data_IF_477319180078
#
_entry.id   IF_477319180078
#
_cell.length_a   1.000
_cell.length_b   1.000
_cell.length_c   1.000
_cell.angle_alpha   90.00
_cell.angle_beta   90.00
_cell.angle_gamma   90.00
#
_symmetry.space_group_name_H-M   'P 1'
#
loop_
_entity.id
_entity.type
_entity.pdbx_description
1 polymer ?
#
# COMPACT_ATOMS: atom_id res chain seq x y z
N UNK A 1 -12.01 36.06 -85.00
CA UNK A 1 -11.11 34.74 -85.01
C UNK A 1 -11.32 34.78 -83.14
N UNK A 2 -11.81 33.87 -82.63
CA UNK A 2 -11.72 33.26 -81.58
C UNK A 2 -10.71 32.40 -81.43
N UNK A 3 -9.98 33.19 -80.42
CA UNK A 3 -8.28 32.12 -80.04
C UNK A 3 -9.04 30.96 -78.83
N UNK A 4 -8.29 29.28 -79.38
CA UNK A 4 -8.81 28.34 -78.31
C UNK A 4 -8.47 28.38 -76.93
N UNK A 5 -9.28 28.01 -75.62
CA UNK A 5 -8.26 28.01 -74.55
C UNK A 5 -7.44 26.95 -74.44
N UNK A 6 -6.19 27.48 -73.83
CA UNK A 6 -5.22 26.34 -73.59
C UNK A 6 -5.83 25.44 -73.11
N UNK A 7 -5.22 24.12 -73.16
CA UNK A 7 -5.29 22.93 -72.95
C UNK A 7 -4.84 22.69 -71.59
N UNK A 8 -5.42 22.04 -70.57
CA UNK A 8 -5.33 21.76 -69.23
C UNK A 8 -4.37 20.93 -69.02
N UNK A 9 -3.21 21.13 -68.97
CA UNK A 9 -2.33 20.11 -68.27
C UNK A 9 -3.02 19.54 -67.24
N UNK A 10 -2.50 17.62 -68.13
CA UNK A 10 -2.97 16.63 -66.97
C UNK A 10 -2.36 16.51 -66.09
N UNK A 11 -3.30 16.68 -65.02
CA UNK A 11 -3.07 16.44 -63.54
C UNK A 11 -2.38 14.92 -63.51
N UNK A 12 -1.04 14.98 -63.59
CA UNK A 12 -0.28 13.61 -62.94
C UNK A 12 -1.07 12.66 -61.78
N UNK A 13 -1.69 11.39 -61.80
CA UNK A 13 -2.12 11.10 -60.30
C UNK A 13 -1.07 11.03 -59.49
N UNK A 14 -1.89 11.55 -58.20
CA UNK A 14 -0.70 11.67 -56.97
C UNK A 14 -0.65 10.56 -56.49
N UNK A 15 0.93 10.51 -56.77
CA UNK A 15 1.27 8.99 -56.00
C UNK A 15 0.47 8.73 -54.42
N UNK A 16 -0.29 7.32 -54.37
CA UNK A 16 -0.70 7.21 -53.86
C UNK A 16 0.10 6.59 -52.51
N UNK A 17 0.05 7.44 -51.59
CA UNK A 17 1.00 6.98 -49.93
C UNK A 17 -0.24 6.96 -49.33
N UNK A 18 -0.01 5.49 -49.07
CA UNK A 18 -1.54 4.91 -48.05
C UNK A 18 -0.74 5.33 -46.41
N UNK A 19 -1.41 5.91 -45.74
CA UNK A 19 -1.68 6.77 -44.63
C UNK A 19 -2.10 5.31 -43.97
N UNK A 20 -0.70 5.16 -43.18
CA UNK A 20 -1.08 4.24 -41.93
C UNK A 20 -1.10 4.63 -40.82
N UNK A 21 -2.26 4.26 -40.38
CA UNK A 21 -2.78 5.05 -38.70
C UNK A 21 -1.86 3.87 -37.79
N UNK A 22 -0.85 4.82 -36.99
CA UNK A 22 -0.50 3.70 -35.62
C UNK A 22 -1.59 3.74 -34.80
N UNK A 23 -1.90 2.54 -34.11
CA UNK A 23 -3.04 2.91 -32.34
C UNK A 23 -1.79 3.39 -31.13
N UNK A 24 -2.34 4.17 -30.42
CA UNK A 24 -1.29 4.99 -29.10
C UNK A 24 -1.06 4.13 -28.43
N UNK A 25 -1.59 3.01 -28.47
CA UNK A 25 -1.12 1.75 -26.93
C UNK A 25 -0.49 0.93 -27.32
N UNK A 26 0.65 0.56 -26.39
CA UNK A 26 1.81 -0.87 -26.26
C UNK A 26 1.16 -1.23 -27.15
N UNK A 27 2.15 -1.87 -28.30
CA UNK A 27 2.23 -2.52 -29.55
C UNK A 27 3.08 -3.79 -29.11
N UNK A 28 2.59 -4.89 -29.43
CA UNK A 28 3.30 -6.33 -29.81
C UNK A 28 4.53 -6.53 -30.88
N UNK A 29 4.25 -5.53 -31.56
CA UNK A 29 4.94 -5.54 -33.09
C UNK A 29 5.69 -3.94 -32.75
N UNK A 30 6.80 -3.97 -32.96
CA UNK A 30 7.62 -2.47 -33.84
C UNK A 30 7.32 -1.65 -34.99
N UNK A 31 6.31 -1.45 -34.93
CA UNK A 31 5.21 -0.27 -36.05
C UNK A 31 6.49 0.79 -36.43
N UNK A 32 7.85 1.13 -35.98
CA UNK A 32 8.60 2.25 -36.54
C UNK A 32 9.56 1.35 -36.92
N UNK A 33 9.81 0.16 -37.07
CA UNK A 33 10.73 -0.71 -37.73
C UNK A 33 10.71 -0.55 -39.20
N UNK A 34 11.76 -0.08 -39.84
CA UNK A 34 12.12 -0.21 -41.47
C UNK A 34 13.32 -0.86 -41.43
N UNK A 35 12.54 -1.68 -42.66
CA UNK A 35 13.86 -2.42 -43.35
C UNK A 35 14.70 -2.98 -42.88
N UNK A 36 14.50 -4.31 -41.56
CA UNK A 36 15.40 -4.75 -40.83
C UNK A 36 15.92 -4.19 -39.52
N UNK A 37 15.29 -3.37 -39.38
CA UNK A 37 15.94 -2.32 -38.31
C UNK A 37 14.94 -2.10 -37.58
N UNK A 38 14.48 -2.34 -36.21
CA UNK A 38 13.31 -2.84 -35.18
C UNK A 38 13.63 -2.15 -33.74
N UNK A 39 14.21 -0.63 -33.67
CA UNK A 39 14.70 0.49 -32.52
C UNK A 39 14.27 -0.32 -31.27
N UNK A 40 12.92 -0.57 -31.41
CA UNK A 40 12.46 -0.60 -30.07
C UNK A 40 12.78 -2.33 -29.76
N UNK A 41 12.71 -3.42 -30.30
CA UNK A 41 12.74 -4.57 -30.25
C UNK A 41 13.96 -5.22 -30.44
N UNK A 42 15.26 -3.88 -30.60
CA UNK A 42 16.54 -4.63 -30.07
C UNK A 42 16.87 -3.88 -28.81
N UNK A 43 16.16 -2.70 -28.29
CA UNK A 43 16.24 -2.26 -26.66
C UNK A 43 15.56 -3.31 -26.13
N UNK A 44 14.25 -4.18 -26.31
CA UNK A 44 14.01 -5.02 -25.49
C UNK A 44 14.86 -6.39 -25.50
N UNK A 45 15.35 -7.03 -26.58
CA UNK A 45 15.66 -7.33 -26.59
C UNK A 45 17.31 -7.60 -25.61
N UNK A 46 18.29 -6.06 -25.93
CA UNK A 46 19.32 -6.08 -24.86
C UNK A 46 18.34 -6.35 -23.17
N UNK A 47 17.79 -5.68 -23.51
CA UNK A 47 17.13 -5.30 -21.22
C UNK A 47 16.71 -7.24 -21.47
N UNK A 48 16.20 -7.77 -22.29
CA UNK A 48 16.23 -9.42 -21.93
C UNK A 48 17.10 -9.93 -21.67
N UNK A 49 18.13 -10.02 -22.39
CA UNK A 49 19.18 -10.62 -22.37
C UNK A 49 20.32 -10.54 -20.78
N UNK A 50 19.91 -9.08 -20.75
CA UNK A 50 21.04 -8.15 -19.16
C UNK A 50 19.90 -8.66 -18.21
N UNK A 51 18.71 -9.11 -18.35
CA UNK A 51 18.17 -9.44 -16.78
C UNK A 51 18.14 -11.25 -16.76
N UNK A 52 18.77 -11.87 -17.86
CA UNK A 52 18.53 -12.95 -18.04
C UNK A 52 20.34 -13.50 -17.65
N UNK A 53 21.11 -12.92 -17.91
CA UNK A 53 23.27 -13.22 -18.41
C UNK A 53 23.74 -12.64 -16.94
N UNK A 54 22.93 -11.75 -17.26
CA UNK A 54 23.94 -10.80 -15.61
C UNK A 54 23.86 -10.92 -13.92
N UNK A 55 24.91 -11.45 -13.13
CA UNK A 55 24.49 -11.89 -12.15
C UNK A 55 23.84 -11.31 -11.24
N UNK A 56 23.28 -11.84 -10.08
CA UNK A 56 21.96 -11.02 -9.07
C UNK A 56 22.63 -10.44 -8.07
N UNK A 57 22.07 -9.28 -8.52
CA UNK A 57 22.99 -8.07 -8.16
C UNK A 57 21.61 -6.86 -7.46
N UNK A 58 20.42 -7.43 -7.50
CA UNK A 58 19.49 -6.09 -7.28
C UNK A 58 19.65 -4.68 -7.94
N UNK A 59 19.77 -4.92 -9.03
CA UNK A 59 20.19 -3.48 -9.72
C UNK A 59 18.61 -3.13 -10.26
N UNK A 60 18.62 -1.47 -10.41
CA UNK A 60 17.51 -0.64 -11.02
C UNK A 60 18.14 -0.41 -12.68
N UNK A 61 17.40 -0.04 -13.55
CA UNK A 61 17.48 -0.02 -15.10
C UNK A 61 16.28 1.11 -15.26
N UNK A 62 16.63 2.55 -15.66
CA UNK A 62 16.15 3.37 -16.05
C UNK A 62 15.84 2.97 -17.47
N UNK A 63 14.70 3.75 -17.83
CA UNK A 63 14.39 3.59 -19.31
C UNK A 63 14.35 5.31 -19.73
N UNK A 64 15.17 5.97 -20.22
CA UNK A 64 15.14 6.99 -20.31
C UNK A 64 14.25 7.53 -21.91
N UNK A 65 13.39 8.46 -21.75
CA UNK A 65 12.95 9.22 -23.08
C UNK A 65 11.93 10.27 -22.82
N UNK A 66 11.18 11.20 -23.79
CA UNK A 66 10.42 12.00 -23.21
C UNK A 66 8.70 11.36 -23.71
N UNK A 67 7.90 11.81 -23.50
CA UNK A 67 6.27 11.52 -23.86
C UNK A 67 6.91 11.24 -24.96
N UNK A 68 5.72 9.86 -25.44
CA UNK A 68 5.25 9.49 -26.56
C UNK A 68 6.38 9.04 -27.30
N UNK A 69 7.77 8.65 -26.84
CA UNK A 69 9.09 7.78 -27.55
C UNK A 69 8.93 6.30 -27.26
N UNK A 70 8.07 5.87 -27.06
CA UNK A 70 7.33 4.39 -26.98
C UNK A 70 8.06 3.73 -25.97
N UNK A 71 8.47 4.35 -24.58
CA UNK A 71 8.95 3.58 -23.85
C UNK A 71 7.70 2.24 -23.29
N UNK A 72 6.58 2.28 -23.06
CA UNK A 72 5.89 1.39 -22.78
C UNK A 72 5.51 0.33 -23.99
N UNK A 73 5.57 0.62 -24.93
CA UNK A 73 6.07 -0.32 -26.44
C UNK A 73 7.20 -0.96 -25.97
N UNK A 74 8.07 -0.85 -25.33
CA UNK A 74 9.25 -1.64 -25.34
C UNK A 74 9.32 -2.39 -23.79
N UNK A 75 8.44 -2.21 -23.27
CA UNK A 75 8.09 -2.69 -22.11
C UNK A 75 7.25 -3.58 -22.76
N UNK A 76 6.59 -3.92 -23.23
CA UNK A 76 5.76 -4.47 -23.36
C UNK A 76 6.34 -5.67 -24.31
N UNK A 77 7.19 -5.14 -25.50
CA UNK A 77 8.20 -6.46 -26.30
C UNK A 77 9.31 -6.88 -25.15
N UNK A 78 9.41 -5.97 -24.26
CA UNK A 78 10.39 -6.90 -23.47
C UNK A 78 9.62 -8.37 -22.52
N UNK A 79 8.22 -8.09 -22.48
CA UNK A 79 7.73 -9.42 -21.28
C UNK A 79 6.97 -10.00 -22.46
N UNK A 80 6.96 -9.95 -24.15
CA UNK A 80 7.25 -10.83 -25.22
C UNK A 80 8.35 -11.25 -25.28
N UNK A 81 9.09 -11.20 -24.88
CA UNK A 81 10.29 -11.57 -25.52
C UNK A 81 10.81 -12.79 -23.85
N UNK A 82 10.49 -12.02 -23.04
CA UNK A 82 11.17 -12.95 -21.50
C UNK A 82 9.93 -14.12 -21.63
N UNK A 83 8.94 -13.83 -22.21
CA UNK A 83 7.90 -14.99 -22.02
C UNK A 83 8.48 -15.79 -23.27
N UNK A 84 9.19 -15.42 -24.64
CA UNK A 84 9.58 -16.34 -25.73
C UNK A 84 10.75 -17.32 -25.42
N UNK A 85 11.18 -16.50 -24.67
CA UNK A 85 12.83 -16.45 -24.99
C UNK A 85 13.37 -17.95 -23.50
N UNK A 86 13.85 -19.12 -23.85
CA UNK A 86 13.75 -20.58 -23.28
C UNK A 86 14.84 -20.15 -22.07
N UNK A 87 15.72 -19.15 -21.93
CA UNK A 87 16.68 -19.40 -20.82
C UNK A 87 15.94 -18.46 -19.87
N UNK A 88 15.00 -17.69 -20.69
CA UNK A 88 14.23 -16.99 -19.27
C UNK A 88 12.87 -17.63 -18.99
N UNK A 89 12.68 -18.82 -19.24
CA UNK A 89 11.22 -19.63 -19.03
C UNK A 89 11.90 -20.89 -18.03
N UNK A 90 14.29 -21.21 -18.07
CA UNK A 90 14.38 -21.75 -17.47
C UNK A 90 14.41 -21.29 -15.85
N UNK A 91 15.11 -19.96 -16.34
CA UNK A 91 15.35 -18.92 -15.06
C UNK A 91 13.81 -18.51 -14.08
N UNK A 92 12.75 -18.94 -14.92
CA UNK A 92 11.06 -18.45 -14.51
C UNK A 92 11.45 -16.74 -14.15
N UNK A 93 11.47 -16.12 -14.97
CA UNK A 93 11.16 -15.14 -15.01
C UNK A 93 10.14 -14.29 -15.36
N UNK A 94 9.62 -13.65 -13.95
CA UNK A 94 8.42 -12.95 -14.52
C UNK A 94 8.45 -11.25 -14.37
N UNK A 95 7.73 -10.39 -15.51
CA UNK A 95 7.46 -9.09 -15.32
C UNK A 95 6.23 -8.79 -14.54
N UNK A 96 6.27 -7.98 -13.53
CA UNK A 96 4.87 -7.03 -12.84
C UNK A 96 5.46 -5.61 -12.85
N UNK A 97 3.96 -5.00 -13.83
CA UNK A 97 3.93 -3.76 -13.71
C UNK A 97 2.92 -2.86 -12.78
N UNK A 98 3.90 -1.94 -12.34
CA UNK A 98 2.84 -1.27 -11.48
C UNK A 98 2.19 0.42 -12.00
N UNK A 99 1.58 0.53 -12.55
CA UNK A 99 0.88 1.81 -13.13
C UNK A 99 1.31 3.19 -12.07
N UNK A 100 1.80 3.66 -11.95
CA UNK A 100 1.79 4.81 -10.59
C UNK A 100 1.04 5.86 -10.87
N UNK A 101 0.43 6.27 -12.38
CA UNK A 101 -0.38 6.90 -12.26
C UNK A 101 -2.03 6.71 -12.45
N UNK A 102 -1.93 5.63 -12.86
CA UNK A 102 -3.19 5.07 -12.54
C UNK A 102 -4.13 4.83 -10.90
N UNK A 103 -2.93 4.98 -10.29
CA UNK A 103 -3.07 4.76 -8.72
C UNK A 103 -3.09 6.28 -8.18
N UNK A 104 -2.84 7.22 -8.63
CA UNK A 104 -2.86 8.76 -8.34
C UNK A 104 -4.07 8.76 -7.42
N UNK A 105 -3.96 9.45 -6.60
CA UNK A 105 -4.63 9.47 -5.46
C UNK A 105 -5.10 8.78 -4.46
N UNK A 106 -4.65 7.23 -4.79
CA UNK A 106 -4.78 5.67 -3.96
C UNK A 106 -3.90 6.03 -2.78
N UNK A 107 -3.94 5.18 -1.90
CA UNK A 107 -2.94 5.31 -0.78
C UNK A 107 -1.34 3.96 -1.57
N UNK A 108 -0.52 4.53 -2.39
CA UNK A 108 0.38 4.29 -3.20
C UNK A 108 1.17 3.36 -2.62
N UNK A 109 1.30 3.12 -1.48
CA UNK A 109 1.94 1.78 -1.21
C UNK A 109 1.23 0.71 -0.73
N UNK A 110 -0.26 0.91 -0.56
CA UNK A 110 -1.08 0.00 -0.57
C UNK A 110 -1.49 -0.91 -2.22
N UNK A 111 -1.95 0.16 -2.76
CA UNK A 111 -2.23 0.01 -4.21
C UNK A 111 -0.82 -0.85 -4.87
N UNK A 112 0.32 -0.21 -4.42
CA UNK A 112 1.14 -1.42 -4.58
C UNK A 112 1.63 -2.56 -4.17
N UNK A 113 1.37 -2.38 -3.19
CA UNK A 113 1.02 -3.98 -2.96
C UNK A 113 0.77 -5.09 -2.89
N UNK A 114 -0.61 -4.31 -3.34
CA UNK A 114 -2.08 -5.01 -3.73
C UNK A 114 -1.87 -5.72 -5.44
N UNK A 115 -1.13 -4.11 -5.95
CA UNK A 115 -1.38 -5.32 -7.67
C UNK A 115 0.19 -6.14 -7.75
N UNK A 116 1.01 -5.97 -7.03
CA UNK A 116 2.11 -6.61 -6.98
C UNK A 116 1.68 -8.18 -6.93
N UNK A 117 0.51 -8.05 -5.42
CA UNK A 117 0.18 -10.04 -5.14
C UNK A 117 -0.48 -10.22 -6.13
N UNK A 118 -1.83 -9.47 -6.83
CA UNK A 118 -2.18 -9.75 -7.82
C UNK A 118 -1.83 -10.62 -9.36
N UNK A 119 -0.33 -10.07 -9.84
CA UNK A 119 -0.05 -10.67 -10.75
C UNK A 119 1.22 -11.33 -10.32
N UNK A 120 1.34 -11.47 -9.20
CA UNK A 120 2.55 -12.98 -8.80
C UNK A 120 1.59 -14.07 -8.38
N UNK A 121 0.46 -13.97 -7.99
CA UNK A 121 -0.63 -15.30 -7.88
C UNK A 121 -1.32 -15.69 -8.96
N UNK A 122 -1.36 -14.39 -9.77
CA UNK A 122 -2.07 -14.94 -11.16
C UNK A 122 -3.14 -15.11 -11.39
N UNK A 123 -4.20 -15.44 -12.48
CA UNK A 123 -5.57 -15.69 -12.84
C UNK A 123 -5.82 -17.06 -12.51
N UNK A 124 -6.92 -17.70 -12.40
CA UNK A 124 -7.48 -18.53 -12.71
C UNK A 124 -6.99 -20.11 -13.62
N UNK A 125 -7.09 -19.46 -14.79
CA UNK A 125 -6.53 -19.85 -16.59
C UNK A 125 -5.41 -19.59 -16.78
N UNK A 126 -4.18 -19.18 -15.79
CA UNK A 126 -3.28 -18.91 -16.16
C UNK A 126 -2.17 -20.06 -15.83
N UNK A 127 -1.82 -20.81 -17.06
CA UNK A 127 -0.71 -22.04 -17.40
C UNK A 127 0.58 -22.01 -16.77
N UNK A 128 0.66 -20.73 -15.98
CA UNK A 128 1.85 -20.50 -15.52
C UNK A 128 2.09 -20.82 -13.51
N UNK A 129 2.95 -21.45 -13.11
CA UNK A 129 2.86 -21.53 -11.43
C UNK A 129 2.51 -20.24 -11.02
N UNK A 130 1.84 -20.19 -9.85
CA UNK A 130 1.86 -19.47 -9.02
C UNK A 130 2.94 -19.14 -8.09
N UNK A 131 3.55 -17.77 -7.76
CA UNK A 131 4.62 -17.19 -7.21
C UNK A 131 3.95 -17.49 -5.92
N UNK A 132 2.53 -16.97 -6.09
CA UNK A 132 2.33 -16.92 -4.15
C UNK A 132 1.01 -17.03 -4.15
N UNK A 133 0.76 -18.20 -2.94
CA UNK A 133 -0.24 -19.01 -2.81
C UNK A 133 -1.95 -17.58 -2.33
N UNK A 134 -3.04 -17.98 -2.90
CA UNK A 134 -3.64 -17.70 -2.49
C UNK A 134 -3.92 -16.99 -1.22
N UNK A 135 -3.39 -17.64 -0.42
CA UNK A 135 -3.56 -17.83 1.07
C UNK A 135 -2.59 -16.55 1.32
N UNK A 136 -1.52 -16.43 1.71
CA UNK A 136 -0.22 -15.64 1.81
C UNK A 136 -0.87 -13.95 0.96
N UNK A 137 -1.53 -14.30 -0.29
CA UNK A 137 -2.41 -13.09 -1.07
C UNK A 137 -3.76 -12.68 0.39
N UNK A 138 -4.16 -13.42 0.93
CA UNK A 138 -5.34 -13.30 1.66
C UNK A 138 -4.81 -13.02 3.06
N UNK A 139 -3.72 -13.25 3.84
CA UNK A 139 -3.19 -12.59 4.79
C UNK A 139 -2.44 -11.56 4.73
N UNK A 140 -1.94 -11.18 3.98
CA UNK A 140 -1.09 -9.65 3.33
C UNK A 140 -2.36 -8.80 3.11
N UNK A 141 -3.58 -8.69 2.06
CA UNK A 141 -4.94 -8.29 2.14
C UNK A 141 -5.49 -7.98 3.54
N UNK A 142 -5.74 -9.24 4.60
CA UNK A 142 -6.24 -8.65 6.01
C UNK A 142 -5.16 -7.64 6.36
N UNK A 143 -3.94 -7.95 6.45
CA UNK A 143 -3.16 -6.97 7.33
C UNK A 143 -3.13 -5.52 7.03
N UNK A 144 -3.17 -5.27 5.51
CA UNK A 144 -3.41 -3.82 4.98
C UNK A 144 -4.59 -3.41 5.40
N UNK A 145 -5.98 -4.16 5.82
CA UNK A 145 -7.20 -3.91 5.87
C UNK A 145 -7.40 -3.52 7.67
N UNK A 146 -7.32 -4.55 8.55
CA UNK A 146 -7.18 -4.76 10.09
C UNK A 146 -6.47 -3.34 10.65
N UNK A 147 -6.75 -2.17 10.47
CA UNK A 147 -6.56 -1.61 11.95
C UNK A 147 -6.60 -2.12 13.03
N UNK A 148 -5.89 -2.77 13.96
CA UNK A 148 -6.54 -3.13 15.39
C UNK A 148 -6.73 -1.92 16.38
N UNK A 149 -7.90 -1.35 16.23
CA UNK A 149 -8.71 -0.96 17.32
C UNK A 149 -8.54 -1.25 18.61
N UNK A 150 -7.40 -1.34 19.28
CA UNK A 150 -7.02 -1.26 20.75
C UNK A 150 -7.41 0.05 21.60
N UNK A 151 -8.87 -0.59 21.85
CA UNK A 151 -9.64 0.49 22.85
C UNK A 151 -8.87 0.06 24.17
N UNK A 152 -8.12 0.34 24.66
CA UNK A 152 -7.91 0.33 26.11
C UNK A 152 -8.28 0.89 26.83
N UNK A 153 -9.23 0.26 27.81
CA UNK A 153 -10.08 0.82 28.78
C UNK A 153 -8.72 0.89 29.76
N UNK A 154 -9.19 1.92 30.52
CA UNK A 154 -8.09 2.30 31.85
C UNK A 154 -8.75 1.31 32.67
N UNK A 155 -7.54 0.84 33.29
CA UNK A 155 -8.36 -0.30 34.30
C UNK A 155 -9.23 0.45 35.36
N UNK A 156 -9.09 1.54 35.61
CA UNK A 156 -9.98 2.58 36.29
C UNK A 156 -12.05 2.53 35.45
N UNK A 157 -11.41 2.88 34.26
CA UNK A 157 -13.16 2.77 33.52
C UNK A 157 -13.52 1.41 33.71
N UNK A 158 -13.39 0.49 33.92
CA UNK A 158 -13.71 -1.07 33.58
C UNK A 158 -13.71 -1.27 35.23
N UNK A 159 -12.86 -0.80 36.49
CA UNK A 159 -13.78 -0.73 37.57
C UNK A 159 -14.68 0.75 37.99
N UNK A 160 -15.00 1.46 37.22
CA UNK A 160 -16.29 1.94 36.89
C UNK A 160 -17.81 1.48 36.42
N UNK A 161 -17.18 0.91 35.22
CA UNK A 161 -18.05 -0.03 34.44
C UNK A 161 -18.85 -0.85 35.82
N UNK A 162 -17.88 -1.65 36.01
CA UNK A 162 -18.57 -2.57 37.39
C UNK A 162 -19.44 -1.90 38.35
N UNK A 163 -18.55 -0.87 38.91
CA UNK A 163 -19.03 -0.15 39.35
C UNK A 163 -20.79 0.56 39.36
N UNK A 164 -21.16 0.77 38.16
CA UNK A 164 -22.53 1.23 37.66
C UNK A 164 -23.51 -0.13 37.19
N UNK A 165 -22.93 -1.16 37.23
CA UNK A 165 -23.64 -2.37 37.23
C UNK A 165 -24.12 -2.49 38.26
N UNK A 166 -23.16 -2.67 39.65
CA UNK A 166 -23.40 -2.81 40.68
C UNK A 166 -24.12 -1.68 41.42
N UNK A 167 -24.10 -0.59 40.77
CA UNK A 167 -25.03 0.56 41.57
C UNK A 167 -26.68 0.00 41.20
N UNK A 168 -27.29 -0.47 39.98
CA UNK A 168 -28.21 -0.44 39.06
C UNK A 168 -28.39 -1.54 39.82
N UNK A 169 -27.83 -2.83 40.51
CA UNK A 169 -28.42 -4.33 41.20
C UNK A 169 -28.93 -3.46 42.46
N UNK A 170 -27.68 -2.57 43.62
CA UNK A 170 -27.90 -2.01 44.60
C UNK A 170 -29.46 -0.92 44.52
N UNK A 171 -29.66 -0.52 43.49
CA UNK A 171 -31.35 0.13 43.35
C UNK A 171 -32.53 -0.66 43.17
N UNK A 172 -32.13 -2.32 42.90
CA UNK A 172 -33.29 -2.79 42.69
C UNK A 172 -33.56 -3.91 43.78
N UNK A 173 -32.26 -4.10 44.54
CA UNK A 173 -32.84 -4.58 45.85
C UNK A 173 -33.26 -3.73 47.30
N UNK A 174 -33.16 -2.75 46.49
CA UNK A 174 -33.89 -1.86 47.77
C UNK A 174 -35.18 -2.13 48.16
N UNK A 175 -35.82 -2.46 49.32
CA UNK A 175 -37.09 -3.00 50.01
C UNK A 175 -38.02 -1.71 49.17
N UNK A 176 -39.13 -1.65 48.51
CA UNK A 176 -40.16 -0.73 47.92
C UNK A 176 -40.52 -0.34 49.13
N UNK A 177 -40.92 -1.03 50.48
CA UNK A 177 -41.48 -0.18 51.41
C UNK A 177 -40.86 0.31 52.53
N UNK A 178 -40.57 1.80 52.17
CA UNK A 178 -39.73 2.78 52.84
C UNK A 178 -40.05 2.49 54.76
N UNK A 179 -41.56 2.05 55.15
CA UNK A 179 -42.59 2.04 56.36
C UNK A 179 -41.86 1.30 57.45
N UNK A 180 -40.96 -0.11 56.75
CA UNK A 180 -40.28 -1.06 57.76
C UNK A 180 -39.44 -0.53 59.03
N UNK A 181 -39.88 -0.28 59.99
CA UNK A 181 -38.95 0.05 61.16
C UNK A 181 -37.58 -0.47 60.52
N UNK A 182 -36.36 0.96 60.63
CA UNK A 182 -34.60 0.11 60.39
C UNK A 182 -34.77 -0.61 61.84
N UNK A 183 -34.51 -1.81 61.45
CA UNK A 183 -34.34 -2.69 63.18
C UNK A 183 -32.50 -3.34 62.85
N UNK A 184 -32.38 -2.33 64.27
CA UNK A 184 -30.80 -3.07 64.52
C UNK A 184 -30.73 -4.48 64.79
N UNK A 185 -30.26 -5.38 64.30
CA UNK A 185 -30.17 -6.74 64.56
C UNK A 185 -29.09 -7.45 64.20
N UNK A 186 -27.84 -6.94 65.25
CA UNK A 186 -27.74 -7.44 66.98
C UNK A 186 -28.18 -5.75 67.21
N UNK A 187 -28.43 -5.56 68.34
CA UNK A 187 -28.42 -3.85 69.23
C UNK A 187 -26.51 -3.46 68.47
N UNK A 188 -27.09 -2.23 67.54
CA UNK A 188 -25.54 -1.51 67.03
C UNK A 188 -25.50 -1.71 65.82
N UNK A 189 -25.79 -2.80 65.18
CA UNK A 189 -25.66 -2.97 63.88
C UNK A 189 -26.66 -2.73 63.13
N UNK A 190 -26.43 -1.88 61.97
CA UNK A 190 -27.74 -1.75 60.75
C UNK A 190 -27.93 -3.14 59.97
N UNK A 191 -29.57 -2.93 59.81
CA UNK A 191 -30.03 -4.65 59.10
C UNK A 191 -29.31 -4.89 57.28
N UNK A 192 -28.74 -6.10 57.15
CA UNK A 192 -27.89 -6.77 56.52
C UNK A 192 -29.01 -6.34 54.89
N UNK A 193 -30.06 -6.38 55.10
CA UNK A 193 -30.79 -5.94 53.78
C UNK A 193 -30.99 -4.61 53.72
N UNK A 194 -30.63 -3.56 54.26
CA UNK A 194 -30.86 -2.17 54.03
C UNK A 194 -28.95 -1.38 53.51
N UNK A 195 -28.37 -2.36 54.44
CA UNK A 195 -27.05 -2.05 54.21
C UNK A 195 -26.17 -2.36 53.13
N UNK A 196 -26.24 -3.76 52.64
CA UNK A 196 -25.79 -4.12 51.41
C UNK A 196 -26.20 -3.60 50.56
N UNK A 197 -27.50 -3.60 49.67
CA UNK A 197 -28.16 -2.45 48.67
C UNK A 197 -27.33 -1.56 48.52
N UNK A 198 -27.45 -0.91 49.82
CA UNK A 198 -27.07 0.80 50.04
C UNK A 198 -25.43 1.03 49.40
N UNK A 199 -24.92 -0.02 49.64
CA UNK A 199 -23.56 -0.45 49.52
C UNK A 199 -22.98 -0.11 48.20
N UNK A 200 -24.00 -0.86 47.44
CA UNK A 200 -24.06 -1.56 45.84
C UNK A 200 -24.38 -0.26 45.11
N UNK A 201 -25.38 0.44 45.58
CA UNK A 201 -25.83 1.63 45.26
C UNK A 201 -24.92 2.63 45.37
N UNK A 202 -23.98 3.12 46.42
CA UNK A 202 -23.00 3.71 46.42
C UNK A 202 -21.78 3.53 45.75
N UNK A 203 -21.47 1.98 45.18
CA UNK A 203 -20.10 1.48 44.69
C UNK A 203 -18.88 2.83 43.68
N UNK A 204 -20.28 3.74 42.90
CA UNK A 204 -19.40 4.44 42.16
C UNK A 204 -18.81 5.68 42.72
N UNK A 205 -19.26 5.95 43.79
CA UNK A 205 -19.10 7.10 44.74
C UNK A 205 -17.96 6.63 45.89
N UNK A 206 -17.68 5.26 45.66
CA UNK A 206 -16.83 4.63 46.84
C UNK A 206 -15.67 4.62 45.76
N UNK A 207 -15.27 3.98 44.53
CA UNK A 207 -14.51 4.54 43.83
C UNK A 207 -14.01 5.47 43.26
N UNK A 208 -14.63 6.46 43.13
CA UNK A 208 -14.21 7.76 42.80
C UNK A 208 -13.70 8.70 44.33
N UNK A 209 -14.02 8.33 45.42
CA UNK A 209 -13.21 8.74 46.71
C UNK A 209 -12.24 7.69 47.13
N UNK A 210 -12.14 6.49 46.36
CA UNK A 210 -10.47 5.60 46.99
C UNK A 210 -9.51 6.46 46.10
N UNK A 211 -10.53 6.55 44.93
CA UNK A 211 -9.40 7.29 44.02
C UNK A 211 -8.65 8.46 44.60
N UNK A 212 -8.88 10.01 45.21
CA UNK A 212 -8.52 10.99 45.56
C UNK A 212 -7.83 10.84 46.20
N UNK A 213 -7.29 9.81 47.56
CA UNK A 213 -6.00 10.23 48.47
C UNK A 213 -4.95 9.24 47.42
N UNK A 214 -5.42 8.46 46.71
CA UNK A 214 -4.53 7.06 46.12
C UNK A 214 -3.52 7.91 45.53
N UNK A 215 -4.59 8.56 44.33
CA UNK A 215 -3.48 10.04 43.54
C UNK A 215 -2.64 10.55 43.61
N UNK A 216 -3.43 11.59 45.19
CA UNK A 216 -2.21 12.72 45.60
C UNK A 216 -1.03 12.40 46.48
N UNK A 217 -1.24 10.72 46.62
CA UNK A 217 -0.02 9.85 46.88
C UNK A 217 1.20 9.71 45.77
N UNK A 218 0.93 9.30 44.66
CA UNK A 218 1.46 8.68 43.62
C UNK A 218 1.70 9.17 42.82
N UNK A 219 1.30 10.56 41.99
CA UNK A 219 0.94 11.04 41.31
C UNK A 219 0.63 12.54 40.97
N UNK A 220 1.98 13.55 41.32
CA UNK A 220 1.53 14.97 41.40
C UNK A 220 2.11 15.66 40.06
N UNK A 221 2.51 14.89 38.94
CA UNK A 221 2.94 15.05 37.68
C UNK A 221 2.01 14.70 36.53
N UNK A 222 0.93 14.03 36.73
CA UNK A 222 0.00 13.37 35.51
C UNK A 222 -1.21 14.50 35.54
N UNK A 223 -1.55 14.86 36.36
CA UNK A 223 -2.65 15.31 36.44
C UNK A 223 -3.00 16.84 36.15
N UNK A 224 -2.79 17.03 34.69
CA UNK A 224 -2.99 17.95 34.00
C UNK A 224 -3.92 18.33 32.62
N UNK A 225 -4.17 16.92 32.03
CA UNK A 225 -5.52 16.95 31.00
C UNK A 225 -5.75 15.45 30.97
N UNK A 226 -6.79 15.54 31.87
CA UNK A 226 -7.32 13.46 31.80
C UNK A 226 -8.49 14.42 32.31
N UNK A 227 -9.46 14.99 31.17
CA UNK A 227 -10.69 15.01 31.83
C UNK A 227 -11.51 14.47 30.98
N UNK A 228 -11.42 13.35 30.41
CA UNK A 228 -12.06 12.12 29.58
C UNK A 228 -12.11 10.63 30.42
N UNK A 229 -13.04 10.73 31.40
CA UNK A 229 -13.08 9.39 32.12
C UNK A 229 -13.43 8.19 31.48
N UNK A 230 -14.23 8.21 30.71
CA UNK A 230 -15.16 7.19 30.22
C UNK A 230 -15.28 7.11 28.55
N UNK A 231 -13.97 6.65 27.86
CA UNK A 231 -14.01 6.73 26.59
C UNK A 231 -13.12 7.56 25.99
N UNK A 232 -12.32 7.46 25.61
CA UNK A 232 -11.46 8.17 24.47
C UNK A 232 -11.81 6.68 22.94
N UNK A 233 -12.88 6.78 23.27
CA UNK A 233 -13.57 6.29 21.82
C UNK A 233 -12.73 6.86 21.01
N UNK A 234 -11.47 6.74 20.71
CA UNK A 234 -11.09 7.18 19.12
C UNK A 234 -11.94 6.69 18.43
N UNK A 235 -12.83 6.91 17.46
CA UNK A 235 -13.53 6.09 16.33
C UNK A 235 -12.87 6.45 15.30
N UNK A 236 -11.45 5.90 14.98
CA UNK A 236 -11.00 5.60 14.01
C UNK A 236 -11.89 5.18 12.72
N UNK A 237 -12.53 6.23 12.05
CA UNK A 237 -13.34 5.45 10.63
C UNK A 237 -12.19 5.17 9.73
N UNK A 238 -12.50 3.52 9.41
CA UNK A 238 -11.54 2.90 8.46
C UNK A 238 -12.24 3.48 7.00
N UNK A 239 -10.82 4.67 7.23
CA UNK A 239 -11.19 5.03 5.65
C UNK A 239 -9.28 4.50 5.30
N UNK A 240 -9.09 3.52 4.52
CA UNK A 240 -8.17 3.10 4.05
C UNK A 240 -6.82 4.08 4.37
N UNK A 241 -6.57 4.38 5.25
CA UNK A 241 -4.56 4.44 5.92
C UNK A 241 -3.59 3.60 4.42
N UNK A 242 -3.22 4.79 3.99
CA UNK A 242 -1.15 4.69 3.38
C UNK A 242 -0.84 3.75 4.63
N UNK A 243 -0.23 2.21 4.64
CA UNK A 243 0.46 1.87 5.25
C UNK A 243 1.97 2.87 5.49
N UNK A 244 2.12 2.25 6.75
CA UNK A 244 3.58 3.22 7.18
C UNK A 244 4.70 2.56 6.44
N UNK A 245 6.07 2.89 6.15
CA UNK A 245 7.42 2.54 5.44
C UNK A 245 7.80 1.61 6.13
N UNK A 246 7.48 1.13 7.47
CA UNK A 246 8.08 -0.45 7.88
C UNK A 246 6.56 -1.28 7.53
N UNK A 247 5.40 -1.25 8.01
CA UNK A 247 4.39 -2.36 7.59
C UNK A 247 4.68 -2.35 6.07
N UNK A 248 4.80 -1.09 5.29
CA UNK A 248 4.88 -1.54 3.73
C UNK A 248 5.90 -2.40 3.23
N UNK A 249 6.89 -2.24 3.91
CA UNK A 249 8.59 -3.53 3.79
C UNK A 249 8.20 -4.93 4.44
N UNK A 250 7.51 -5.08 5.86
CA UNK A 250 6.98 -6.06 6.18
C UNK A 250 6.15 -6.83 5.10
N UNK A 251 5.38 -6.22 4.50
CA UNK A 251 4.13 -6.88 3.80
C UNK A 251 5.13 -7.39 2.24
N UNK A 252 5.64 -5.82 2.00
CA UNK A 252 6.46 -6.31 0.51
C UNK A 252 7.35 -7.93 0.99
N UNK A 253 8.20 -7.91 1.92
CA UNK A 253 9.09 -8.74 2.16
C UNK A 253 8.43 -10.05 1.89
N UNK A 254 7.46 -10.51 2.78
CA UNK A 254 6.44 -11.42 3.22
C UNK A 254 6.26 -12.18 2.11
N UNK A 255 5.18 -11.35 0.43
CA UNK A 255 5.66 -11.50 -0.69
C UNK A 255 6.47 -12.18 -1.36
N UNK A 256 7.63 -11.45 -1.44
CA UNK A 256 8.79 -11.99 -1.73
C UNK A 256 9.67 -13.11 -1.64
N UNK A 257 9.41 -13.40 -0.21
CA UNK A 257 10.08 -14.74 0.44
C UNK A 257 9.35 -15.69 -0.21
N UNK A 258 8.15 -15.86 -0.38
CA UNK A 258 7.37 -16.83 -1.03
C UNK A 258 7.68 -16.67 -2.33
N UNK A 259 7.44 -15.72 -2.96
CA UNK A 259 7.38 -15.41 -4.74
C UNK A 259 9.02 -15.85 -5.35
N UNK A 260 9.99 -15.31 -3.77
CA UNK A 260 11.39 -15.57 -4.54
C UNK A 260 12.23 -16.78 -3.30
N UNK A 261 12.04 -18.18 -3.36
CA UNK A 261 12.78 -18.76 -2.36
C UNK A 261 13.83 -19.12 -3.01
N UNK A 262 14.68 -19.74 -2.04
CA UNK A 262 16.34 -19.45 -2.44
C UNK A 262 16.70 -20.65 -3.20
N UNK A 263 15.78 -21.62 -3.11
CA UNK A 263 15.57 -23.02 -3.56
C UNK A 263 15.71 -22.87 -5.18
N UNK A 264 14.32 -21.80 -6.02
CA UNK A 264 14.20 -21.35 -6.96
C UNK A 264 14.91 -20.19 -7.71
N UNK A 265 15.34 -21.00 -9.21
CA UNK A 265 15.89 -20.06 -9.75
C UNK A 265 15.44 -18.67 -10.44
N UNK A 266 14.09 -18.55 -9.60
CA UNK A 266 13.16 -17.28 -10.16
C UNK A 266 13.94 -15.99 -10.44
N UNK A 267 13.48 -15.22 -11.13
CA UNK A 267 13.82 -13.64 -11.13
C UNK A 267 12.85 -12.78 -11.49
N UNK A 268 12.36 -11.78 -10.71
CA UNK A 268 11.62 -10.70 -10.37
C UNK A 268 11.83 -9.65 -11.31
N UNK A 269 11.12 -8.86 -12.20
CA UNK A 269 11.31 -7.85 -12.87
C UNK A 269 10.15 -6.83 -12.08
N UNK A 270 10.62 -5.87 -11.26
CA UNK A 270 9.90 -5.04 -11.18
C UNK A 270 9.17 -3.68 -11.92
N UNK A 271 8.40 -3.39 -12.57
CA UNK A 271 8.53 -2.23 -13.45
C UNK A 271 7.73 -1.03 -12.89
N UNK A 272 8.02 0.35 -12.99
CA UNK A 272 7.42 1.23 -12.08
C UNK A 272 6.83 1.81 -13.26
N UNK A 273 5.79 2.12 -14.09
CA UNK A 273 5.27 2.78 -15.10
C UNK A 273 4.87 4.24 -14.69
N UNK A 274 4.70 5.12 -15.68
CA UNK A 274 4.29 6.57 -15.41
C UNK A 274 4.78 7.35 -13.91
N UNK A 275 6.06 7.05 -13.43
CA UNK A 275 6.41 7.94 -12.43
C UNK A 275 6.70 9.26 -12.60
N UNK A 276 6.89 9.34 -14.28
CA UNK A 276 6.97 10.87 -14.63
C UNK A 276 5.39 11.80 -15.00
N UNK A 277 4.54 10.95 -14.55
CA UNK A 277 3.61 11.52 -15.07
C UNK A 277 2.79 12.21 -14.02
N UNK A 278 2.99 12.07 -12.39
CA UNK A 278 2.41 12.15 -11.36
C UNK A 278 2.70 13.54 -11.12
N UNK A 279 1.83 13.95 -10.33
CA UNK A 279 1.90 15.53 -9.70
C UNK A 279 2.90 15.54 -8.79
N UNK A 280 3.87 16.92 -8.80
CA UNK A 280 4.95 16.76 -7.46
C UNK A 280 4.85 15.96 -6.38
N UNK A 281 3.66 16.38 -5.41
CA UNK A 281 3.60 15.59 -4.41
C UNK A 281 3.35 14.42 -4.26
N UNK A 282 2.75 13.92 -5.06
CA UNK A 282 2.50 12.35 -5.61
C UNK A 282 3.63 11.80 -6.15
N UNK A 283 4.54 12.21 -6.23
CA UNK A 283 5.96 11.80 -7.53
C UNK A 283 7.16 11.89 -5.91
N UNK A 284 7.21 13.04 -5.16
CA UNK A 284 7.56 13.00 -4.23
C UNK A 284 7.62 11.53 -2.97
N UNK A 285 6.30 11.43 -2.79
CA UNK A 285 5.88 10.19 -1.49
C UNK A 285 6.31 8.91 -2.69
N UNK A 286 6.00 8.92 -3.82
CA UNK A 286 6.12 7.68 -4.53
C UNK A 286 7.77 7.52 -4.97
N UNK A 287 8.91 8.55 -4.77
CA UNK A 287 9.89 8.62 -4.82
C UNK A 287 10.43 7.82 -3.24
N UNK A 288 9.95 8.62 -2.50
CA UNK A 288 10.67 7.69 -0.86
C UNK A 288 10.27 6.83 -0.44
N UNK A 289 9.08 6.05 -1.12
CA UNK A 289 8.78 4.79 -1.37
C UNK A 289 9.59 4.02 -1.86
N UNK A 290 10.57 3.97 -2.88
CA UNK A 290 10.97 3.83 -3.68
C UNK A 290 12.45 3.55 -3.18
N UNK A 291 12.85 4.78 -2.77
CA UNK A 291 13.71 4.52 -2.07
C UNK A 291 14.02 4.07 -0.46
N UNK A 292 13.08 3.63 -0.02
CA UNK A 292 13.28 3.04 1.18
C UNK A 292 13.02 1.46 0.86
N UNK A 293 12.69 0.70 -0.35
CA UNK A 293 12.53 -0.27 -1.44
C UNK A 293 13.86 -0.51 -1.71
N UNK A 294 14.79 0.30 -2.14
CA UNK A 294 16.05 0.06 -2.50
C UNK A 294 17.35 0.24 -1.69
N UNK A 295 17.24 1.46 -0.80
CA UNK A 295 18.35 1.63 -0.06
C UNK A 295 18.50 0.67 0.74
N UNK A 296 17.70 0.38 1.97
CA UNK A 296 17.42 -0.71 3.23
C UNK A 296 18.17 -1.92 2.49
N UNK A 297 17.89 -2.50 1.26
CA UNK A 297 17.98 -3.64 0.69
C UNK A 297 19.34 -3.82 0.30
N UNK A 298 19.64 -2.93 -0.35
CA UNK A 298 21.54 -2.81 -0.74
C UNK A 298 22.49 -3.01 0.24
N UNK A 299 21.93 -2.73 1.36
CA UNK A 299 23.14 -3.51 2.61
C UNK A 299 22.34 -4.29 3.57
N UNK A 300 21.27 -4.64 3.04
CA UNK A 300 20.67 -5.83 4.28
C UNK A 300 20.51 -7.20 3.49
N UNK A 301 21.38 -8.21 3.16
CA UNK A 301 21.83 -9.08 2.35
C UNK A 301 20.80 -10.31 1.77
N UNK A 302 19.56 -9.61 1.76
CA UNK A 302 18.47 -10.62 1.31
C UNK A 302 18.65 -11.32 0.06
N UNK A 303 18.28 -12.66 0.08
CA UNK A 303 18.86 -13.44 -1.22
C UNK A 303 17.59 -12.76 -2.29
N UNK A 304 16.56 -12.68 -1.94
CA UNK A 304 15.50 -12.42 -3.11
C UNK A 304 15.88 -11.51 -3.44
N UNK A 305 16.22 -10.01 -2.79
CA UNK A 305 16.57 -9.02 -3.41
C UNK A 305 17.67 -8.84 -4.35
N UNK A 306 18.97 -9.58 -4.37
CA UNK A 306 19.55 -9.55 -5.62
C UNK A 306 19.31 -10.64 -6.61
N UNK A 307 17.99 -10.85 -6.73
CA UNK A 307 17.39 -11.72 -8.33
C UNK A 307 15.65 -10.83 -8.62
N UNK A 308 15.62 -9.40 -7.70
CA UNK A 308 14.63 -8.73 -8.05
C UNK A 308 16.06 -7.57 -9.18
N UNK A 309 14.91 -7.56 -10.17
CA UNK A 309 15.63 -6.04 -11.00
C UNK A 309 14.52 -5.07 -10.88
N UNK A 310 14.60 -3.56 -11.06
CA UNK A 310 14.13 -2.61 -10.68
C UNK A 310 14.19 -2.06 -12.21
N UNK A 311 12.32 -1.52 -13.44
CA UNK A 311 12.61 -0.78 -14.02
C UNK A 311 11.68 0.38 -14.30
N UNK A 312 12.44 1.13 -14.70
CA UNK A 312 11.56 2.61 -14.32
C UNK A 312 11.66 3.47 -15.58
N UNK A 313 10.51 3.40 -16.27
CA UNK A 313 10.64 4.48 -17.72
C UNK A 313 10.04 5.61 -17.00
N UNK A 314 11.22 6.84 -17.27
CA UNK A 314 11.10 8.49 -17.25
C UNK A 314 11.43 8.87 -18.06
N UNK A 315 10.81 10.45 -18.11
CA UNK A 315 11.29 11.15 -18.54
C UNK A 315 12.04 12.45 -17.85
N UNK A 316 13.29 12.61 -18.15
CA UNK A 316 14.26 13.23 -17.98
C UNK A 316 13.89 14.64 -17.49
N UNK A 317 13.41 14.78 -18.18
CA UNK A 317 12.92 16.80 -18.13
C UNK A 317 12.08 16.99 -16.89
N UNK A 318 10.90 15.72 -16.73
CA UNK A 318 10.25 15.99 -15.29
C UNK A 318 11.13 14.99 -13.99
N UNK A 319 11.58 14.37 -14.05
CA UNK A 319 12.49 13.78 -13.31
C UNK A 319 13.27 14.92 -12.52
N UNK A 320 13.92 15.87 -13.16
CA UNK A 320 14.54 17.03 -12.62
C UNK A 320 13.51 17.88 -11.75
N UNK A 321 11.84 18.37 -12.05
CA UNK A 321 11.36 18.81 -11.22
C UNK A 321 11.32 18.26 -9.83
N UNK A 322 11.08 16.59 -9.37
CA UNK A 322 11.16 15.76 -8.70
C UNK A 322 12.47 16.31 -7.26
N UNK A 323 13.75 16.30 -7.87
CA UNK A 323 14.81 17.20 -7.55
C UNK A 323 14.94 18.33 -6.64
N UNK A 324 14.54 19.40 -7.53
CA UNK A 324 14.54 21.00 -7.17
C UNK A 324 13.17 21.12 -5.94
N UNK A 325 11.88 20.60 -6.13
CA UNK A 325 11.11 20.37 -5.22
C UNK A 325 12.05 20.04 -3.78
N UNK A 326 12.81 19.56 -3.51
CA UNK A 326 13.59 19.04 -2.18
C UNK A 326 14.49 20.21 -1.75
N UNK A 327 14.57 21.13 -2.57
CA UNK A 327 15.48 22.30 -2.35
C UNK A 327 14.83 23.42 -1.66
N UNK A 328 13.60 23.69 -1.91
CA UNK A 328 12.96 25.02 -2.09
C UNK A 328 12.08 25.44 -0.80
N UNK A 329 12.25 24.01 0.54
CA UNK A 329 11.87 24.49 1.55
C UNK A 329 13.17 24.48 2.64
N UNK A 330 14.04 25.32 2.29
CA UNK A 330 15.41 25.54 2.58
C UNK A 330 15.69 26.83 2.65
N UNK A 331 15.01 28.24 2.44
CA UNK A 331 15.35 29.23 2.88
C UNK A 331 14.24 30.01 3.51
#
# INVERSE_FOLDING_TARGET
MPSEPPILAEVTPARHCPTRLIPDDPSDDDALGVEGYRPHQEVARVLARMLVEEPMAGRAVGLEGPWGSGKSTVLRLLHKELSSTSSARELDVRMVTFDSWAHEGDPLRRSFVESTLEQLTGTANDSRERWLSPDTKRQIRSDLTEKKTRTHVSPWGELLTISAVLSAIGLALLPRDWTTTITFWPPGCPDPQFTIPILFAASPLLVRIFRAPLLSRFWKESIKNDSSLLTKASNITVSAADPTTIEFMELFDRAMREALPSDKKRRLVLVLDNLDRLSPAHAQKAWSTLQALLQERAEEKEHWFRRMWLLVPYDASRVFLFSRGATQEWT
#
